data_IF_525985446981
#
_entry.id   IF_525985446981
#
_cell.length_a   1.000
_cell.length_b   1.000
_cell.length_c   1.000
_cell.angle_alpha   90.00
_cell.angle_beta   90.00
_cell.angle_gamma   90.00
#
_symmetry.space_group_name_H-M   'P 1'
#
loop_
_entity.id
_entity.type
_entity.pdbx_description
1 polymer ?
#
# COMPACT_ATOMS: atom_id res chain seq x y z
N UNK A 1 -9.08 48.16 -17.62
CA UNK A 1 -9.12 47.04 -16.90
C UNK A 1 -7.85 46.58 -16.27
N UNK A 2 -6.57 47.31 -16.75
CA UNK A 2 -5.14 46.96 -16.28
C UNK A 2 -4.45 47.59 -15.32
N UNK A 3 -5.44 49.24 -15.52
CA UNK A 3 -4.56 49.97 -14.50
C UNK A 3 -4.50 50.03 -13.17
N UNK A 4 -5.74 49.41 -12.43
CA UNK A 4 -6.11 49.23 -11.11
C UNK A 4 -5.14 48.23 -10.38
N UNK A 5 -5.10 47.27 -10.98
CA UNK A 5 -4.14 46.08 -10.72
C UNK A 5 -3.01 46.49 -10.18
N UNK A 6 -2.20 47.11 -11.35
CA UNK A 6 -0.95 48.04 -10.96
C UNK A 6 -0.62 48.78 -9.90
N UNK A 7 -1.78 49.50 -9.61
CA UNK A 7 -1.88 50.34 -8.80
C UNK A 7 -1.59 49.92 -7.00
N UNK A 8 -2.35 48.58 -6.92
CA UNK A 8 -2.47 47.76 -6.00
C UNK A 8 -1.44 47.03 -5.64
N UNK A 9 -0.37 46.95 -6.53
CA UNK A 9 0.60 45.47 -6.25
C UNK A 9 1.47 46.54 -6.17
N UNK A 10 1.66 48.12 -6.24
CA UNK A 10 2.83 48.99 -6.10
C UNK A 10 2.51 49.93 -4.38
N UNK A 11 1.21 49.81 -3.72
CA UNK A 11 0.83 49.62 -2.72
C UNK A 11 1.22 48.56 -1.81
N UNK A 12 1.07 47.68 -2.01
CA UNK A 12 1.34 46.45 -1.76
C UNK A 12 3.30 45.93 -1.08
N UNK A 13 4.01 46.15 -2.10
CA UNK A 13 4.86 46.06 -2.27
C UNK A 13 6.02 47.31 -1.23
N UNK A 14 5.23 48.50 -0.75
CA UNK A 14 6.02 49.55 -0.51
C UNK A 14 5.24 49.47 1.15
N UNK A 15 4.46 48.46 1.33
CA UNK A 15 3.74 48.23 3.23
C UNK A 15 4.98 47.19 3.00
N UNK A 16 5.12 46.72 2.36
CA UNK A 16 6.37 45.10 2.55
C UNK A 16 8.03 45.30 3.13
N UNK A 17 8.27 46.38 2.21
CA UNK A 17 9.42 47.20 2.34
C UNK A 17 9.80 47.65 4.28
N UNK A 18 8.25 48.15 4.52
CA UNK A 18 8.55 49.41 5.80
C UNK A 18 8.23 48.96 7.03
N UNK A 19 8.19 47.36 7.03
CA UNK A 19 8.13 45.85 7.89
C UNK A 19 9.42 45.85 8.29
N UNK A 20 9.75 45.23 7.07
CA UNK A 20 11.40 44.76 7.37
C UNK A 20 12.45 45.50 8.28
N UNK A 21 12.60 46.82 8.04
CA UNK A 21 13.75 47.80 8.45
C UNK A 21 13.35 47.89 10.22
N UNK A 22 12.14 47.20 10.91
CA UNK A 22 11.90 47.21 12.18
C UNK A 22 12.38 45.87 12.97
N UNK A 23 12.48 44.84 11.81
CA UNK A 23 12.32 43.16 12.33
C UNK A 23 14.38 42.98 12.33
N UNK A 24 15.28 43.93 12.21
CA UNK A 24 16.59 43.81 12.42
C UNK A 24 17.23 44.19 13.69
N UNK A 25 16.15 45.05 13.85
CA UNK A 25 16.58 45.68 15.61
C UNK A 25 16.77 44.85 16.71
N UNK A 26 15.73 43.19 16.46
CA UNK A 26 16.19 42.39 17.40
C UNK A 26 16.56 41.39 17.10
N UNK A 27 18.05 41.47 16.88
CA UNK A 27 18.34 40.03 16.35
C UNK A 27 19.81 40.41 17.52
N UNK A 28 19.77 39.05 18.66
CA UNK A 28 20.96 39.11 19.47
C UNK A 28 22.15 39.24 18.41
N UNK A 29 23.24 38.86 18.54
CA UNK A 29 24.27 38.87 17.80
C UNK A 29 24.49 37.59 18.31
N UNK A 30 24.87 36.38 16.98
CA UNK A 30 25.23 35.39 16.45
C UNK A 30 25.91 34.67 18.16
N UNK A 31 27.22 35.13 18.32
CA UNK A 31 27.62 34.83 19.66
C UNK A 31 26.46 34.71 21.17
N UNK A 32 25.39 35.13 21.31
CA UNK A 32 24.77 35.35 22.46
C UNK A 32 23.65 34.40 22.20
N UNK A 33 23.39 33.44 20.95
CA UNK A 33 22.85 32.48 20.60
C UNK A 33 22.96 31.41 21.27
N UNK A 34 24.57 30.97 21.22
CA UNK A 34 25.43 30.36 20.87
C UNK A 34 25.88 29.55 22.46
N UNK A 35 25.73 30.96 23.26
CA UNK A 35 25.95 30.71 24.66
C UNK A 35 24.73 30.34 25.36
N UNK A 36 23.47 31.25 25.03
CA UNK A 36 22.31 30.21 25.29
C UNK A 36 21.60 29.05 24.74
N UNK A 37 22.32 28.47 24.55
CA UNK A 37 22.07 26.90 23.70
C UNK A 37 22.36 26.14 24.66
N UNK A 38 24.41 26.85 24.93
CA UNK A 38 25.25 26.12 25.73
C UNK A 38 24.61 25.81 27.02
N UNK A 39 23.62 26.48 27.76
CA UNK A 39 23.22 26.23 28.93
C UNK A 39 21.78 26.42 29.33
N UNK A 40 21.56 25.08 29.39
CA UNK A 40 20.39 24.60 30.33
C UNK A 40 19.42 23.76 29.94
N UNK A 41 19.61 22.18 30.01
CA UNK A 41 18.25 21.78 30.69
C UNK A 41 17.14 22.03 30.41
N UNK A 42 16.76 21.09 29.20
CA UNK A 42 15.78 19.75 29.07
C UNK A 42 15.78 19.31 27.70
N UNK A 43 15.52 17.92 28.08
CA UNK A 43 15.38 17.32 26.81
C UNK A 43 14.69 17.32 25.45
N UNK A 44 15.53 17.67 24.59
CA UNK A 44 15.21 17.96 23.21
C UNK A 44 15.66 16.89 22.86
N UNK A 45 14.79 15.56 22.47
CA UNK A 45 14.46 14.57 21.35
C UNK A 45 14.97 15.34 19.88
N UNK A 46 16.25 14.94 19.71
CA UNK A 46 16.51 15.65 18.15
C UNK A 46 15.57 15.27 17.05
N UNK A 47 15.41 16.25 16.35
CA UNK A 47 14.51 16.08 15.06
C UNK A 47 15.03 14.48 14.02
N UNK A 48 16.67 14.28 14.33
CA UNK A 48 17.30 13.22 14.15
C UNK A 48 16.78 11.79 14.42
N UNK A 49 16.04 12.24 15.85
CA UNK A 49 15.99 10.73 16.57
C UNK A 49 14.49 10.67 16.10
N UNK A 50 13.98 11.81 15.38
CA UNK A 50 12.30 11.30 14.77
C UNK A 50 12.42 10.65 13.40
N UNK A 51 13.58 10.62 12.76
CA UNK A 51 13.86 10.12 11.75
C UNK A 51 14.46 8.71 11.68
N UNK A 52 15.17 8.22 12.57
CA UNK A 52 16.09 7.38 12.75
C UNK A 52 14.70 6.26 13.40
N UNK A 53 14.27 6.42 14.14
CA UNK A 53 12.50 5.37 14.75
C UNK A 53 11.89 5.26 13.45
N UNK A 54 11.31 6.18 12.86
CA UNK A 54 10.84 6.33 11.32
C UNK A 54 11.26 5.04 10.21
N UNK A 55 11.94 5.05 9.89
CA UNK A 55 13.13 4.77 9.11
C UNK A 55 13.92 2.98 9.29
N UNK A 56 14.49 3.00 10.73
CA UNK A 56 15.06 2.06 11.41
C UNK A 56 14.70 1.97 12.30
N UNK A 57 13.33 1.96 13.10
CA UNK A 57 13.19 1.56 14.44
C UNK A 57 13.11 0.40 14.43
N UNK A 58 12.36 -0.22 15.79
CA UNK A 58 11.91 -1.33 15.92
C UNK A 58 12.83 -2.80 16.34
N UNK A 59 12.35 -3.72 16.92
CA UNK A 59 13.26 -4.75 17.55
C UNK A 59 13.74 -5.62 16.52
N UNK A 60 13.51 -5.19 15.11
CA UNK A 60 14.08 -5.79 14.01
C UNK A 60 14.70 -5.02 12.84
N UNK A 61 14.51 -3.32 12.90
CA UNK A 61 15.01 -2.53 12.39
C UNK A 61 13.98 -2.23 11.08
N UNK A 62 12.75 -2.78 10.88
CA UNK A 62 11.83 -2.59 10.05
C UNK A 62 11.00 -1.69 9.96
N UNK A 63 10.89 -0.51 11.64
CA UNK A 63 10.12 0.49 11.88
C UNK A 63 9.71 -0.09 13.22
N UNK A 64 9.02 0.79 13.80
CA UNK A 64 7.82 0.68 14.57
C UNK A 64 6.77 -0.42 14.65
N UNK A 65 6.88 -1.10 15.78
CA UNK A 65 5.69 -2.47 15.78
C UNK A 65 4.51 -1.24 15.90
N UNK A 66 4.22 -0.24 16.86
CA UNK A 66 2.97 0.36 17.01
C UNK A 66 2.21 1.49 16.25
N UNK A 67 3.54 1.54 15.00
CA UNK A 67 3.13 2.54 13.94
C UNK A 67 1.79 2.17 12.87
N UNK A 68 0.72 3.04 13.01
CA UNK A 68 -0.08 2.69 12.22
C UNK A 68 -0.64 3.31 10.89
N UNK A 69 0.77 4.18 10.90
CA UNK A 69 0.54 5.17 9.61
C UNK A 69 0.85 4.49 8.33
N UNK A 70 -0.16 4.58 7.32
CA UNK A 70 0.25 4.21 5.98
C UNK A 70 1.04 5.56 5.19
N UNK A 71 1.98 4.93 4.55
CA UNK A 71 2.92 5.98 3.91
C UNK A 71 2.24 6.09 2.48
N UNK A 72 3.15 6.86 1.80
CA UNK A 72 2.36 7.47 0.38
C UNK A 72 2.44 6.71 -0.59
N UNK A 73 3.95 5.82 -0.13
CA UNK A 73 4.04 4.66 -0.94
C UNK A 73 3.64 3.42 -1.05
N UNK A 74 2.67 2.97 0.59
CA UNK A 74 1.80 1.92 0.81
C UNK A 74 0.86 1.65 -0.10
N UNK A 75 -0.21 3.15 -0.64
CA UNK A 75 -0.74 2.95 -1.34
C UNK A 75 -1.35 2.51 -2.40
N UNK A 76 0.21 1.92 -3.06
CA UNK A 76 0.09 1.02 -4.62
C UNK A 76 0.07 0.04 -4.25
N UNK A 77 -0.39 -1.05 -3.53
CA UNK A 77 -0.60 -1.91 -2.31
C UNK A 77 -2.42 -2.21 -2.25
N UNK A 78 -2.97 -1.22 -2.24
CA UNK A 78 -4.60 -2.00 -1.94
C UNK A 78 -5.44 -1.97 -2.94
N UNK A 79 -4.84 -1.02 -4.50
CA UNK A 79 -5.73 -1.57 -5.36
C UNK A 79 -5.45 -3.13 -5.59
N UNK A 80 -4.57 -3.49 -5.85
CA UNK A 80 -4.03 -5.25 -5.90
C UNK A 80 -5.05 -6.17 -4.58
N UNK A 81 -5.27 -5.70 -3.82
CA UNK A 81 -5.13 -6.52 -2.59
C UNK A 81 -6.75 -6.06 -2.49
N UNK A 82 -7.21 -5.29 -2.60
CA UNK A 82 -9.32 -4.96 -3.24
C UNK A 82 -9.28 -5.62 -4.23
N UNK A 83 -9.12 -6.17 -5.62
CA UNK A 83 -9.40 -6.71 -5.96
C UNK A 83 -9.17 -8.04 -6.11
N UNK A 84 -8.30 -8.45 -5.58
CA UNK A 84 -8.26 -9.78 -4.56
C UNK A 84 -9.40 -10.30 -3.41
N UNK A 85 -9.57 -9.47 -2.55
CA UNK A 85 -10.40 -9.54 -1.45
C UNK A 85 -11.68 -9.83 -2.17
N UNK A 86 -12.18 -8.71 -3.38
CA UNK A 86 -13.10 -9.25 -4.08
C UNK A 86 -13.26 -10.24 -4.48
N UNK A 87 -12.44 -10.87 -5.86
CA UNK A 87 -12.38 -11.64 -6.14
C UNK A 87 -12.64 -13.10 -5.60
N UNK A 88 -11.63 -13.60 -4.69
CA UNK A 88 -10.97 -14.59 -4.22
C UNK A 88 -11.82 -14.71 -2.34
N UNK A 89 -12.28 -13.94 -2.13
CA UNK A 89 -13.34 -13.76 -0.74
C UNK A 89 -14.67 -13.04 -0.55
N UNK A 90 -15.04 -12.30 -1.54
CA UNK A 90 -16.25 -11.69 -1.73
C UNK A 90 -17.59 -12.48 -2.61
N UNK A 91 -16.49 -12.53 -3.49
CA UNK A 91 -17.23 -13.57 -4.99
C UNK A 91 -16.60 -14.46 -5.07
N UNK A 92 -15.85 -15.50 -4.55
CA UNK A 92 -15.68 -16.65 -4.47
C UNK A 92 -17.00 -17.13 -5.24
N UNK A 93 -17.68 -17.60 -4.55
CA UNK A 93 -18.60 -18.85 -5.33
C UNK A 93 -18.72 -18.06 -7.41
N UNK A 94 -19.07 -17.44 -7.30
CA UNK A 94 -19.36 -16.90 -8.49
C UNK A 94 -18.31 -17.13 -9.23
N UNK A 95 -16.97 -16.47 -8.90
CA UNK A 95 -15.50 -16.90 -9.67
C UNK A 95 -15.32 -18.16 -9.69
N UNK A 96 -15.65 -18.98 -8.65
CA UNK A 96 -14.98 -20.61 -8.93
C UNK A 96 -16.07 -21.28 -9.79
N UNK A 97 -17.02 -21.45 -9.78
CA UNK A 97 -17.91 -21.43 -11.04
C UNK A 97 -17.86 -21.45 -12.63
N UNK A 98 -17.49 -19.98 -12.79
CA UNK A 98 -16.66 -19.10 -13.82
C UNK A 98 -15.42 -20.39 -14.45
N UNK A 99 -14.74 -20.70 -13.13
CA UNK A 99 -13.59 -20.90 -13.41
C UNK A 99 -13.59 -22.44 -13.87
N UNK A 100 -14.85 -23.07 -12.70
CA UNK A 100 -14.78 -24.52 -13.42
C UNK A 100 -15.63 -24.98 -14.75
N UNK A 101 -16.26 -23.60 -15.12
CA UNK A 101 -17.00 -23.68 -16.35
C UNK A 101 -16.15 -23.38 -17.70
N UNK A 102 -14.74 -22.34 -17.44
CA UNK A 102 -13.58 -22.19 -18.25
C UNK A 102 -12.96 -23.61 -18.36
N UNK A 103 -12.51 -24.43 -17.63
CA UNK A 103 -11.74 -25.35 -17.50
C UNK A 103 -12.50 -26.60 -17.90
N UNK A 104 -13.70 -26.70 -17.83
CA UNK A 104 -14.48 -27.74 -18.79
C UNK A 104 -14.73 -27.43 -19.92
N UNK A 105 -14.57 -26.40 -20.68
CA UNK A 105 -14.91 -25.70 -22.16
C UNK A 105 -13.72 -25.80 -22.69
N UNK A 106 -12.00 -25.98 -21.41
CA UNK A 106 -10.87 -26.17 -21.94
C UNK A 106 -11.12 -27.49 -22.80
N UNK A 107 -11.52 -28.58 -22.12
CA UNK A 107 -12.17 -30.17 -23.07
C UNK A 107 -12.96 -30.14 -24.09
N UNK A 108 -13.52 -29.13 -23.99
CA UNK A 108 -15.25 -29.49 -24.63
C UNK A 108 -15.59 -27.74 -25.48
N UNK A 109 -14.84 -27.51 -26.47
CA UNK A 109 -14.54 -26.18 -27.34
C UNK A 109 -16.10 -25.67 -26.99
N UNK A 110 -17.40 -26.91 -27.38
CA UNK A 110 -18.92 -26.22 -27.75
C UNK A 110 -19.44 -25.83 -26.26
N UNK A 111 -18.83 -25.72 -24.99
CA UNK A 111 -19.17 -25.36 -23.89
C UNK A 111 -18.95 -23.57 -23.62
N UNK A 112 -20.23 -22.80 -23.63
CA UNK A 112 -20.43 -21.99 -23.34
C UNK A 112 -20.36 -21.29 -21.55
N UNK A 113 -19.32 -20.69 -21.39
CA UNK A 113 -19.48 -20.12 -19.88
C UNK A 113 -20.20 -18.11 -19.95
N UNK A 114 -20.93 -17.94 -20.62
CA UNK A 114 -21.60 -16.49 -20.95
C UNK A 114 -22.38 -16.66 -19.60
N UNK A 115 -23.17 -17.67 -18.71
CA UNK A 115 -23.90 -17.38 -18.10
C UNK A 115 -23.36 -16.87 -16.08
N UNK A 116 -22.25 -18.03 -16.20
CA UNK A 116 -21.06 -17.78 -15.16
C UNK A 116 -20.33 -16.45 -14.99
N UNK A 117 -19.92 -16.48 -16.57
CA UNK A 117 -19.45 -14.92 -16.62
C UNK A 117 -20.10 -13.57 -16.49
N UNK A 118 -21.62 -13.39 -16.77
CA UNK A 118 -22.14 -12.58 -16.33
C UNK A 118 -22.45 -12.25 -15.22
N UNK A 119 -22.91 -13.69 -13.84
CA UNK A 119 -22.77 -13.43 -12.89
C UNK A 119 -21.40 -13.43 -12.23
N UNK A 120 -20.03 -13.65 -12.46
CA UNK A 120 -19.34 -13.41 -12.13
C UNK A 120 -18.97 -11.61 -12.18
N UNK A 121 -19.32 -11.45 -13.12
CA UNK A 121 -19.20 -10.04 -13.63
C UNK A 121 -20.08 -9.08 -12.54
N UNK A 122 -21.44 -9.68 -12.54
CA UNK A 122 -22.81 -8.76 -11.69
C UNK A 122 -21.92 -8.90 -10.05
N UNK A 123 -21.62 -9.74 -9.34
CA UNK A 123 -21.17 -9.79 -8.33
C UNK A 123 -19.42 -8.59 -8.32
N UNK A 124 -18.77 -8.85 -8.94
CA UNK A 124 -17.77 -7.70 -8.92
C UNK A 124 -18.37 -6.35 -8.94
N UNK A 125 -19.37 -6.21 -9.76
CA UNK A 125 -19.64 -4.91 -10.09
C UNK A 125 -20.36 -4.32 -9.04
N UNK A 126 -21.07 -5.04 -8.03
CA UNK A 126 -21.77 -4.39 -7.05
C UNK A 126 -21.07 -4.24 -5.96
N UNK A 127 -19.94 -4.56 -5.70
CA UNK A 127 -18.55 -3.86 -5.10
C UNK A 127 -17.60 -2.78 -5.37
N UNK A 128 -18.20 -2.46 -6.80
CA UNK A 128 -17.52 -1.44 -7.09
C UNK A 128 -18.12 0.30 -7.22
N UNK A 129 -18.73 0.07 -6.23
CA UNK A 129 -19.86 1.31 -5.83
C UNK A 129 -18.95 2.02 -5.08
N UNK A 130 -18.90 3.34 -4.64
CA UNK A 130 -17.83 4.57 -3.70
C UNK A 130 -17.98 3.73 -2.24
N UNK A 131 -19.55 3.65 -1.83
CA UNK A 131 -19.32 2.70 -0.38
C UNK A 131 -18.79 1.61 0.19
N UNK A 132 -19.04 0.47 -1.18
CA UNK A 132 -18.61 -0.79 -0.72
C UNK A 132 -17.18 -0.87 -0.48
N UNK A 133 -16.43 0.07 -2.14
CA UNK A 133 -15.11 0.22 -2.00
C UNK A 133 -14.71 1.03 -0.97
N UNK A 134 -14.92 1.66 0.15
CA UNK A 134 -14.25 2.42 1.32
C UNK A 134 -14.61 1.55 2.18
N UNK A 135 -15.19 0.27 2.33
CA UNK A 135 -15.35 -0.67 3.03
C UNK A 135 -14.40 -1.56 2.93
N UNK A 136 -14.22 -2.04 1.94
CA UNK A 136 -13.22 -3.19 1.42
C UNK A 136 -11.85 -3.03 1.44
N UNK A 137 -11.92 -1.13 1.17
CA UNK A 137 -10.30 -1.00 1.60
C UNK A 137 -10.02 -0.82 2.93
N UNK A 138 -11.07 -0.24 3.40
CA UNK A 138 -10.84 -0.32 5.24
C UNK A 138 -10.68 -1.87 5.77
N UNK A 139 -11.20 -2.54 5.14
CA UNK A 139 -10.71 -4.08 5.75
C UNK A 139 -9.14 -4.18 5.18
N UNK A 140 -8.86 -4.23 3.98
CA UNK A 140 -7.32 -4.16 3.70
C UNK A 140 -6.57 -3.66 4.16
N UNK A 141 -6.90 -2.09 4.32
CA UNK A 141 -6.00 -1.32 4.92
C UNK A 141 -5.16 -2.14 6.85
N UNK A 142 -6.59 -2.38 7.49
CA UNK A 142 -6.40 -2.85 8.98
C UNK A 142 -5.93 -4.07 8.89
N UNK A 143 -5.99 -4.98 7.92
CA UNK A 143 -5.03 -6.54 7.71
C UNK A 143 -3.57 -6.26 7.32
N UNK A 144 -3.50 -5.29 6.50
CA UNK A 144 -2.29 -4.90 5.86
C UNK A 144 -1.23 -4.15 7.19
N UNK A 145 -1.81 -3.21 8.38
CA UNK A 145 -1.18 -2.73 8.83
C UNK A 145 -0.86 -4.01 10.23
N UNK A 146 -1.96 -4.56 10.33
CA UNK A 146 -1.76 -5.78 11.39
C UNK A 146 -0.72 -7.22 11.00
N UNK A 147 -0.38 -7.26 9.69
CA UNK A 147 0.65 -7.94 9.48
C UNK A 147 1.74 -7.44 9.65
N UNK A 148 1.89 -6.10 8.91
CA UNK A 148 2.90 -5.13 9.39
C UNK A 148 3.86 -4.80 10.37
N UNK A 149 2.72 -4.56 11.56
CA UNK A 149 2.99 -4.57 12.47
C UNK A 149 3.53 -6.08 13.20
N UNK A 150 3.00 -7.08 13.08
CA UNK A 150 3.28 -8.07 13.26
C UNK A 150 5.13 -8.49 12.61
N UNK A 151 5.29 -8.31 11.13
CA UNK A 151 6.48 -8.47 10.93
C UNK A 151 7.51 -7.62 11.24
N UNK A 152 7.11 -6.38 11.50
CA UNK A 152 7.64 -5.71 12.45
C UNK A 152 8.16 -6.14 13.74
N UNK A 153 7.76 -7.07 14.59
CA UNK A 153 7.56 -7.00 16.11
C UNK A 153 8.38 -8.50 15.77
N UNK A 154 8.06 -9.69 14.91
CA UNK A 154 9.36 -10.72 14.71
C UNK A 154 9.95 -10.97 14.21
N UNK A 155 10.43 -10.02 12.84
CA UNK A 155 11.08 -10.10 11.67
C UNK A 155 11.09 -11.23 10.89
N UNK A 156 9.98 -12.20 11.06
CA UNK A 156 9.82 -13.80 10.74
C UNK A 156 9.49 -13.04 8.80
N UNK A 157 10.71 -14.48 8.29
CA UNK A 157 10.17 -14.77 6.77
C UNK A 157 9.11 -15.04 6.70
N UNK A 158 8.32 -15.77 7.20
CA UNK A 158 6.56 -16.24 7.03
C UNK A 158 5.81 -14.85 7.21
N UNK A 159 6.14 -13.99 8.09
CA UNK A 159 5.19 -12.98 8.00
C UNK A 159 5.62 -11.92 7.19
N UNK A 160 6.91 -11.70 6.55
CA UNK A 160 7.59 -11.10 5.21
C UNK A 160 6.61 -11.59 3.99
N UNK A 161 6.28 -13.15 3.99
CA UNK A 161 5.51 -13.71 3.07
C UNK A 161 4.11 -13.88 2.90
N UNK A 162 3.66 -13.54 4.01
CA UNK A 162 2.23 -13.21 3.82
C UNK A 162 1.55 -12.00 3.43
N UNK A 163 2.63 -10.98 3.83
CA UNK A 163 2.47 -9.67 3.06
C UNK A 163 3.06 -9.45 1.50
N UNK A 164 3.76 -9.94 1.29
CA UNK A 164 4.02 -10.31 -0.12
C UNK A 164 2.51 -11.19 -0.73
N UNK A 165 2.06 -12.40 -0.19
CA UNK A 165 1.27 -13.07 -0.69
C UNK A 165 -0.56 -11.88 -0.56
N UNK A 166 -0.42 -11.87 0.79
CA UNK A 166 -1.61 -10.19 0.37
C UNK A 166 -1.66 -9.60 -0.93
N UNK A 167 -0.09 -9.71 -1.79
CA UNK A 167 0.29 -8.43 -2.74
C UNK A 167 0.23 -9.80 -3.98
N UNK A 168 0.27 -11.22 -4.13
CA UNK A 168 0.70 -11.95 -4.98
C UNK A 168 -0.62 -13.10 -5.20
N UNK A 169 -1.06 -12.98 -6.22
CA UNK A 169 -2.09 -14.18 -6.59
C UNK A 169 -2.52 -15.18 -5.93
N UNK A 170 -3.85 -16.12 -5.64
CA UNK A 170 -3.69 -17.62 -4.76
C UNK A 170 -3.20 -18.37 -5.29
N UNK A 171 -2.94 -18.41 -6.48
CA UNK A 171 -1.96 -19.53 -7.25
C UNK A 171 -0.92 -19.79 -6.75
N UNK A 172 -0.13 -18.50 -6.44
CA UNK A 172 0.95 -18.27 -5.48
C UNK A 172 0.90 -19.53 -4.24
N UNK A 173 -0.53 -18.86 -3.42
CA UNK A 173 -0.50 -20.00 -1.83
C UNK A 173 -0.67 -21.37 -2.33
N UNK A 174 -1.66 -22.10 -3.26
CA UNK A 174 -1.82 -23.07 -3.87
C UNK A 174 -0.49 -24.08 -4.67
N UNK A 175 0.30 -22.82 -5.22
CA UNK A 175 1.36 -23.49 -5.49
C UNK A 175 2.53 -23.86 -4.60
N UNK A 176 2.95 -23.35 -3.39
CA UNK A 176 3.63 -23.19 -2.32
C UNK A 176 3.05 -24.33 -1.43
N UNK A 177 1.84 -24.21 -1.00
CA UNK A 177 1.06 -25.31 0.00
C UNK A 177 1.22 -26.54 -0.63
N UNK A 178 1.23 -26.87 -2.21
CA UNK A 178 1.76 -28.05 -2.91
C UNK A 178 3.37 -28.44 -3.00
N UNK A 179 3.57 -27.18 -2.97
CA UNK A 179 5.83 -27.55 -3.03
C UNK A 179 5.72 -28.07 -1.29
N UNK A 180 4.87 -27.71 -0.38
CA UNK A 180 4.78 -27.92 1.30
C UNK A 180 4.49 -29.70 1.31
N UNK A 181 3.44 -29.88 0.51
CA UNK A 181 3.17 -31.27 0.75
C UNK A 181 4.22 -32.21 -0.29
N UNK A 182 5.06 -31.75 -0.95
CA UNK A 182 5.98 -32.28 -1.46
C UNK A 182 5.69 -33.15 -3.18
N UNK A 183 4.96 -32.17 -3.99
CA UNK A 183 4.52 -32.32 -5.42
C UNK A 183 5.54 -31.77 -5.93
N UNK A 184 5.99 -32.70 -7.31
CA UNK A 184 6.78 -32.96 -8.00
C UNK A 184 6.81 -31.42 -8.90
N UNK A 185 8.41 -31.11 -9.01
CA UNK A 185 8.77 -29.46 -9.60
C UNK A 185 7.83 -29.42 -11.23
N UNK A 186 7.55 -30.79 -11.95
CA UNK A 186 7.20 -30.86 -12.94
C UNK A 186 5.27 -30.72 -13.16
N UNK A 187 5.08 -30.80 -11.78
CA UNK A 187 3.10 -30.50 -11.32
C UNK A 187 2.86 -29.28 -11.44
N UNK A 188 4.15 -28.62 -10.21
CA UNK A 188 4.42 -27.40 -10.48
C UNK A 188 3.79 -26.34 -11.33
N UNK A 189 5.24 -26.86 -11.66
CA UNK A 189 4.89 -25.88 -13.37
C UNK A 189 4.09 -25.78 -14.37
N UNK A 190 3.55 -27.15 -14.29
CA UNK A 190 2.38 -26.96 -15.11
C UNK A 190 0.78 -25.93 -14.66
N UNK A 191 1.15 -25.72 -13.13
CA UNK A 191 0.07 -25.34 -12.24
C UNK A 191 -0.14 -23.78 -12.63
N UNK A 192 1.73 -23.41 -13.01
CA UNK A 192 2.23 -21.76 -12.86
C UNK A 192 1.20 -21.14 -13.89
N UNK A 193 0.92 -19.96 -13.70
CA UNK A 193 0.33 -19.26 -14.61
C UNK A 193 1.51 -18.84 -15.81
N UNK A 194 0.90 -19.35 -16.87
CA UNK A 194 1.49 -18.87 -18.02
C UNK A 194 2.56 -20.07 -18.95
N UNK A 195 2.36 -21.33 -18.11
CA UNK A 195 2.50 -23.20 -18.47
C UNK A 195 1.99 -23.21 -20.00
N UNK A 196 2.81 -23.09 -20.75
CA UNK A 196 2.45 -23.15 -22.34
C UNK A 196 2.80 -25.19 -22.35
N UNK A 197 1.64 -25.43 -22.80
CA UNK A 197 2.53 -27.52 -22.99
C UNK A 197 2.78 -27.59 -24.21
N UNK A 198 4.12 -28.25 -23.76
CA UNK A 198 5.07 -28.58 -25.15
C UNK A 198 3.65 -28.44 -26.43
N UNK A 199 4.26 -28.53 -27.14
CA UNK A 199 3.61 -28.64 -28.63
C UNK A 199 3.62 -30.43 -28.88
N UNK A 200 2.70 -31.07 -28.70
CA UNK A 200 3.06 -32.26 -29.57
C UNK A 200 3.42 -32.53 -30.65
N UNK A 201 4.89 -33.28 -31.09
CA UNK A 201 5.61 -33.69 -32.40
C UNK A 201 5.37 -34.52 -32.91
#
# INVERSE_FOLDING_TARGET
MSDEFDRLWLKVSHAFTRTYDVLTCWIPSFEELNKAISTNVFGIVTLEDTIEEKIGGGPHGYGDPADTTIREEEHYLFPRMIWKKIRFEKCCDVTDRYYECVNEAYYNPNRNCKNEETAMFKCKAEYYTPEKMDEVEKECISEYVKLRSKFRETGSEEDSWKIKMMLLEPIYDKLRQYEKDGMPKEELDKIRPGYIPPKEQ
#
